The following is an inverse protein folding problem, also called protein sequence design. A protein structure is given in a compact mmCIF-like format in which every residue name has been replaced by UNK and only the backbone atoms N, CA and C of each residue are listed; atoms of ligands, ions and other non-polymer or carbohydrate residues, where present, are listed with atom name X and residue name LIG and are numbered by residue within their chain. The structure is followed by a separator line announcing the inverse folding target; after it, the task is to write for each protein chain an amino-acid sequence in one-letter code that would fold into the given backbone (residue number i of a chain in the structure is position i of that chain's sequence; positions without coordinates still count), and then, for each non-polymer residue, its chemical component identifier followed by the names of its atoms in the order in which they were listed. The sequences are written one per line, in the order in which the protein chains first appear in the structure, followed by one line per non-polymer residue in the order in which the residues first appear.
data_IF_297467673498
#
_entry.id   IF_297467673498
#
_cell.length_a   1.000
_cell.length_b   1.000
_cell.length_c   1.000
_cell.angle_alpha   90.00
_cell.angle_beta   90.00
_cell.angle_gamma   90.00
#
_symmetry.space_group_name_H-M   'P 1'
#
loop_
_entity.id
_entity.type
_entity.pdbx_description
1 polymer ?
#
# COMPACT_ATOMS: atom_id res chain seq x y z
N UNK A 1 10.70 14.94 -22.42
CA UNK A 1 10.74 13.56 -22.29
C UNK A 1 10.92 12.40 -20.80
N UNK A 2 11.39 13.66 -19.92
CA UNK A 2 11.54 13.38 -18.97
C UNK A 2 9.76 12.99 -17.95
N UNK A 3 8.78 13.45 -18.64
CA UNK A 3 7.61 12.90 -17.84
C UNK A 3 6.89 11.84 -18.70
N UNK A 4 7.57 11.85 -19.63
CA UNK A 4 6.84 10.42 -20.46
C UNK A 4 7.64 9.03 -20.02
N UNK A 5 8.95 9.30 -19.85
CA UNK A 5 10.01 8.11 -18.97
C UNK A 5 9.75 7.74 -17.42
N UNK A 6 8.97 8.72 -16.43
CA UNK A 6 8.00 8.76 -15.46
C UNK A 6 7.01 7.94 -15.28
N UNK A 7 6.27 8.37 -16.51
CA UNK A 7 5.11 7.44 -16.52
C UNK A 7 5.05 6.10 -16.73
N UNK A 8 5.59 5.74 -18.04
CA UNK A 8 6.16 4.46 -18.45
C UNK A 8 6.28 3.35 -16.70
N UNK A 9 7.55 3.85 -16.26
CA UNK A 9 8.00 3.26 -14.76
C UNK A 9 6.66 3.02 -14.11
N UNK A 10 6.40 4.22 -13.70
CA UNK A 10 5.00 4.18 -12.03
C UNK A 10 4.31 3.14 -12.99
N UNK A 11 3.88 3.18 -14.52
CA UNK A 11 2.80 1.97 -14.74
C UNK A 11 3.32 0.68 -14.29
N UNK A 12 4.74 0.62 -14.98
CA UNK A 12 4.93 -0.78 -14.54
C UNK A 12 5.15 -1.44 -13.21
N UNK A 13 5.80 -0.28 -12.49
CA UNK A 13 5.78 -0.53 -10.98
C UNK A 13 4.33 -0.86 -10.61
N UNK A 14 3.13 0.01 -10.62
CA UNK A 14 2.12 -0.26 -10.11
C UNK A 14 1.40 -1.74 -10.70
N UNK A 15 1.79 -2.07 -11.71
CA UNK A 15 0.91 -2.80 -12.50
C UNK A 15 2.20 -4.33 -11.87
N UNK A 16 3.30 -4.28 -11.27
CA UNK A 16 3.88 -5.17 -10.47
C UNK A 16 3.39 -5.50 -8.96
N UNK A 17 3.44 -4.16 -8.45
CA UNK A 17 3.68 -4.24 -7.13
C UNK A 17 1.58 -4.60 -6.59
N UNK A 18 0.82 -3.73 -7.75
CA UNK A 18 -1.21 -4.10 -6.61
C UNK A 18 -1.43 -5.40 -6.85
N UNK A 19 -0.46 -6.17 -7.70
CA UNK A 19 -1.51 -7.76 -7.61
C UNK A 19 -0.89 -8.38 -6.59
N UNK A 20 0.02 -7.96 -6.09
CA UNK A 20 0.80 -8.71 -5.21
C UNK A 20 0.45 -8.33 -3.51
N UNK A 21 -0.37 -7.02 -3.34
CA UNK A 21 -0.52 -6.51 -2.41
C UNK A 21 -1.74 -7.35 -1.51
N UNK A 22 -2.34 -8.15 -2.97
CA UNK A 22 -3.69 -8.90 -1.80
C UNK A 22 -5.03 -7.94 -1.98
N UNK A 23 -4.93 -6.37 -1.77
CA UNK A 23 -5.94 -5.57 -2.00
C UNK A 23 -6.89 -5.17 -3.16
N UNK A 24 -7.87 -5.33 -3.09
CA UNK A 24 -8.99 -4.98 -4.04
C UNK A 24 -8.93 -3.67 -4.69
N UNK A 25 -9.11 -3.28 -5.63
CA UNK A 25 -9.56 -2.51 -6.44
C UNK A 25 -10.21 -0.93 -5.38
N UNK A 26 -11.18 -1.35 -4.76
CA UNK A 26 -11.99 -0.65 -3.82
C UNK A 26 -11.54 -0.59 -2.63
N UNK A 27 -10.73 -1.09 -2.18
CA UNK A 27 -9.97 -1.21 -0.97
C UNK A 27 -8.77 0.35 -1.03
N UNK A 28 -8.15 0.15 -2.61
CA UNK A 28 -7.15 0.89 -3.30
C UNK A 28 -7.56 1.97 -3.16
N UNK A 29 -8.69 2.03 -3.54
CA UNK A 29 -9.36 3.51 -3.82
C UNK A 29 -9.76 4.33 -2.48
N UNK A 30 -10.08 3.28 -1.49
CA UNK A 30 -10.38 4.03 -0.01
C UNK A 30 -9.00 4.82 0.40
N UNK A 31 -8.50 3.78 0.06
CA UNK A 31 -6.55 4.10 0.91
C UNK A 31 -6.02 4.84 0.41
N UNK A 32 -6.34 4.95 -1.02
CA UNK A 32 -5.59 6.70 -1.86
C UNK A 32 -6.61 8.02 -1.73
N UNK A 33 -7.52 7.55 -1.30
CA UNK A 33 -8.48 8.60 -1.05
C UNK A 33 -9.23 8.96 -2.94
N UNK A 34 -9.23 8.31 -3.21
CA UNK A 34 -9.99 7.97 -4.86
C UNK A 34 -11.15 7.40 -5.08
N UNK A 35 -11.52 8.42 -6.13
CA UNK A 35 -13.02 7.27 -6.70
C UNK A 35 -12.29 6.19 -6.93
N UNK A 36 -13.47 4.59 -6.97
CA UNK A 36 -13.30 3.49 -7.48
C UNK A 36 -13.04 3.57 -8.90
N UNK A 37 -13.87 4.71 -9.40
CA UNK A 37 -13.82 4.95 -11.07
C UNK A 37 -12.47 5.14 -11.72
N UNK A 38 -11.79 6.01 -10.97
CA UNK A 38 -10.28 6.84 -11.41
C UNK A 38 -9.14 5.50 -10.84
N UNK A 39 -9.65 4.97 -9.99
CA UNK A 39 -8.42 3.75 -9.90
C UNK A 39 -8.98 2.34 -11.44
N UNK A 40 -10.26 2.10 -11.23
CA UNK A 40 -10.37 1.45 -13.10
C UNK A 40 -9.84 1.82 -14.04
N UNK A 41 -9.92 3.24 -14.37
CA UNK A 41 -9.23 3.78 -15.61
C UNK A 41 -8.01 3.66 -15.23
N UNK A 42 -7.34 4.08 -14.13
CA UNK A 42 -5.69 3.61 -14.20
C UNK A 42 -5.36 2.45 -14.92
N UNK A 43 -6.21 1.16 -14.25
CA UNK A 43 -5.60 0.29 -14.72
C UNK A 43 -6.23 -0.15 -16.16
N UNK A 44 -6.82 0.33 -16.62
CA UNK A 44 -7.51 -0.31 -17.62
C UNK A 44 -7.03 1.30 -18.80
N UNK A 45 -6.80 1.97 -19.00
CA UNK A 45 -6.39 2.65 -19.83
C UNK A 45 -5.15 3.90 -20.35
N UNK A 46 -4.54 3.37 -18.50
CA UNK A 46 -2.63 3.57 -18.50
C UNK A 46 -2.40 5.12 -19.10
N UNK A 47 -3.57 6.51 -19.29
CA UNK A 47 -3.42 7.14 -19.06
C UNK A 47 -2.18 8.17 -18.51
N UNK A 48 -1.62 9.11 -18.84
CA UNK A 48 -0.62 10.15 -18.19
C UNK A 48 -1.24 10.74 -17.09
N UNK A 49 -1.19 10.58 -15.40
CA UNK A 49 -1.96 11.23 -14.87
C UNK A 49 -0.58 12.35 -14.03
N UNK A 50 -0.96 13.11 -13.36
CA UNK A 50 -0.31 14.15 -12.87
C UNK A 50 0.27 13.79 -11.82
N UNK A 51 1.67 13.96 -12.26
CA UNK A 51 3.06 13.70 -10.35
C UNK A 51 2.27 13.64 -8.94
N UNK A 52 0.85 14.42 -9.07
CA UNK A 52 0.47 14.48 -7.81
C UNK A 52 -0.23 13.06 -7.70
N UNK A 53 -0.95 12.48 -8.95
CA UNK A 53 -1.66 11.36 -8.75
C UNK A 53 -0.93 10.09 -8.55
N UNK A 54 0.53 9.93 -9.13
CA UNK A 54 1.30 8.98 -8.84
C UNK A 54 1.73 8.75 -7.66
N UNK A 55 2.64 10.12 -7.35
CA UNK A 55 2.11 10.55 -5.63
C UNK A 55 1.49 9.75 -4.53
N UNK A 56 0.35 9.77 -4.78
CA UNK A 56 -0.79 9.68 -3.94
C UNK A 56 -0.97 8.06 -3.98
N UNK A 57 -0.65 7.46 -4.90
CA UNK A 57 -0.63 6.23 -5.07
C UNK A 57 0.41 5.19 -5.11
N UNK A 58 2.00 6.29 -4.86
CA UNK A 58 3.01 5.44 -3.87
C UNK A 58 2.76 5.19 -2.72
N UNK A 59 2.11 6.84 -2.04
CA UNK A 59 1.87 7.25 -0.46
C UNK A 59 0.88 5.91 -0.33
N UNK A 60 -0.42 5.29 -0.79
CA UNK A 60 -1.25 4.49 -1.15
C UNK A 60 -0.50 2.92 -0.89
N UNK A 61 0.39 2.62 -1.27
CA UNK A 61 0.99 1.51 -1.30
C UNK A 61 2.17 1.66 -0.46
N UNK A 62 2.26 2.31 0.74
CA UNK A 62 3.31 2.73 1.36
C UNK A 62 4.58 2.59 0.94
N UNK A 63 4.69 3.79 -0.17
CA UNK A 63 6.13 3.76 -1.03
C UNK A 63 6.70 5.32 -0.86
N UNK A 64 7.59 5.48 -1.26
CA UNK A 64 7.95 6.94 -1.72
C UNK A 64 7.67 6.90 -3.37
N UNK A 65 7.86 7.95 -4.06
CA UNK A 65 7.74 8.16 -5.35
C UNK A 65 9.25 7.64 -6.01
N UNK A 66 10.38 7.76 -5.58
CA UNK A 66 11.74 7.11 -6.03
C UNK A 66 11.30 5.67 -5.83
N UNK A 67 11.24 5.46 -4.58
CA UNK A 67 11.27 3.40 -4.71
C UNK A 67 10.60 3.14 -5.39
N UNK A 68 8.92 3.76 -5.87
CA UNK A 68 7.75 2.94 -6.87
C UNK A 68 8.33 3.43 -8.20
N UNK A 69 9.35 4.49 -8.92
CA UNK A 69 9.89 4.71 -10.08
C UNK A 69 11.11 3.66 -10.19
N UNK A 70 11.94 3.57 -9.23
CA UNK A 70 13.07 2.16 -9.54
C UNK A 70 12.38 0.76 -9.38
N UNK A 71 11.24 0.37 -9.01
CA UNK A 71 10.46 -0.83 -8.98
C UNK A 71 10.49 -0.30 -10.32
N UNK A 72 9.94 0.25 -11.44
CA UNK A 72 8.97 0.51 -12.79
C UNK A 72 10.44 -0.09 -13.90
N UNK A 73 11.33 0.89 -13.27
CA UNK A 73 13.02 0.80 -13.77
C UNK A 73 13.11 -0.62 -14.18
N UNK A 74 13.21 -1.16 -12.99
CA UNK A 74 13.51 -2.47 -12.72
C UNK A 74 12.85 -3.66 -13.95
N UNK A 75 11.49 -3.55 -13.65
CA UNK A 75 10.71 -4.13 -14.45
C UNK A 75 10.94 -4.10 -15.62
N UNK A 76 10.86 -2.60 -16.52
CA UNK A 76 11.01 -2.38 -17.70
C UNK A 76 12.35 -3.49 -17.92
N UNK A 77 13.34 -3.19 -17.42
CA UNK A 77 14.95 -4.01 -17.54
C UNK A 77 14.62 -5.59 -17.61
N UNK A 78 13.75 -6.08 -17.52
CA UNK A 78 13.38 -7.51 -17.12
C UNK A 78 13.49 -7.84 -15.82
N UNK A 79 13.73 -6.93 -14.56
CA UNK A 79 14.50 -7.48 -13.23
C UNK A 79 13.17 -8.17 -12.32
N UNK A 80 13.56 -8.73 -11.76
CA UNK A 80 12.45 -9.04 -10.55
C UNK A 80 13.05 -8.27 -8.65
N UNK A 81 12.38 -7.12 -9.18
CA UNK A 81 12.69 -6.23 -8.04
C UNK A 81 12.27 -7.02 -6.62
N UNK A 82 12.96 -7.05 -5.87
CA UNK A 82 12.64 -7.19 -4.31
C UNK A 82 11.80 -5.62 -3.97
N UNK A 83 10.90 -6.57 -3.65
CA UNK A 83 9.34 -5.87 -2.77
C UNK A 83 9.06 -5.74 -1.57
N UNK A 84 9.49 -4.91 -0.71
CA UNK A 84 8.92 -5.88 0.95
C UNK A 84 7.61 -5.22 1.32
N UNK A 85 6.58 -6.25 0.91
CA UNK A 85 5.45 -6.36 0.81
C UNK A 85 4.62 -5.98 2.51
N UNK A 86 5.48 -6.55 3.27
CA UNK A 86 4.87 -6.50 4.75
C UNK A 86 4.67 -4.84 5.32
N UNK A 87 5.58 -3.62 4.69
CA UNK A 87 5.42 -2.39 5.02
C UNK A 87 4.20 -2.18 4.14
N UNK A 88 3.61 -2.87 3.46
CA UNK A 88 2.22 -1.94 3.13
C UNK A 88 1.12 -2.81 3.94
N UNK A 89 1.09 -1.34 4.89
CA UNK A 89 -0.02 -1.61 6.39
C UNK A 89 -1.31 -2.23 5.72
N UNK A 90 -1.88 -2.96 5.90
CA UNK A 90 -3.25 -3.00 5.73
C UNK A 90 -4.30 -2.33 5.95
N UNK A 91 -5.36 -1.96 5.05
CA UNK A 91 -6.33 -1.12 5.52
C UNK A 91 -7.27 -1.06 6.58
N UNK A 92 -6.47 -0.76 7.92
CA UNK A 92 -7.30 -1.17 9.14
C UNK A 92 -8.69 -0.83 9.46
N UNK A 93 -9.22 0.12 8.58
CA UNK A 93 -10.58 0.69 8.75
C UNK A 93 -11.20 -0.05 8.02
N UNK A 94 -10.86 -0.71 7.10
CA UNK A 94 -12.01 -1.79 6.19
C UNK A 94 -11.52 -2.96 6.94
N UNK A 95 -10.50 -3.28 6.93
CA UNK A 95 -10.77 -4.68 8.23
C UNK A 95 -11.71 -4.74 9.28
N UNK A 96 -11.37 -3.28 10.17
CA UNK A 96 -12.27 -2.78 10.38
C UNK A 96 -14.08 -3.08 10.74
N UNK A 97 -14.65 -2.53 9.27
CA UNK A 97 -15.74 -2.67 9.20
C UNK A 97 -16.08 -3.82 8.47
N UNK A 98 -15.56 -4.98 8.37
CA UNK A 98 -15.97 -6.24 8.51
C UNK A 98 -15.67 -7.49 9.71
N UNK A 99 -15.20 -6.58 10.95
CA UNK A 99 -15.71 -7.30 12.07
C UNK A 99 -16.68 -6.96 13.07
N UNK A 100 -17.18 -8.21 13.29
CA UNK A 100 -18.17 -8.28 14.51
C UNK A 100 -17.68 -7.55 15.54
N UNK A 101 -18.55 -6.99 16.65
CA UNK A 101 -18.43 -6.43 17.84
C UNK A 101 -17.54 -7.58 18.53
N UNK A 102 -18.04 -8.42 18.88
CA UNK A 102 -17.45 -9.77 19.77
C UNK A 102 -15.33 -9.64 19.19
N UNK A 103 -15.75 -10.07 17.76
CA UNK A 103 -14.39 -10.21 17.29
C UNK A 103 -13.42 -8.76 17.41
N UNK A 104 -13.96 -7.75 17.52
CA UNK A 104 -13.16 -6.25 18.07
C UNK A 104 -12.97 -6.59 19.37
N UNK A 105 -13.60 -7.23 20.09
CA UNK A 105 -13.44 -6.98 21.22
C UNK A 105 -12.40 -8.08 21.63
N UNK A 106 -11.98 -9.28 20.86
CA UNK A 106 -10.93 -9.89 21.33
C UNK A 106 -9.82 -9.43 20.95
N UNK A 107 -9.76 -8.72 20.21
CA UNK A 107 -8.57 -7.52 19.64
C UNK A 107 -8.08 -6.87 20.36
N UNK A 108 -8.91 -6.15 20.73
CA UNK A 108 -9.03 -5.02 21.74
C UNK A 108 -8.24 -5.90 23.08
N UNK A 109 -8.79 -7.11 23.53
CA UNK A 109 -8.03 -8.06 24.48
C UNK A 109 -6.80 -8.32 24.22
N UNK A 110 -6.65 -8.54 23.06
CA UNK A 110 -5.12 -9.07 23.10
C UNK A 110 -4.03 -7.78 22.89
N UNK A 111 -4.20 -6.62 22.27
CA UNK A 111 -4.05 -5.83 22.45
C UNK A 111 -3.26 -5.08 23.90
N UNK A 112 -4.33 -4.71 24.95
CA UNK A 112 -4.34 -4.78 26.01
C UNK A 112 -3.33 -5.87 26.89
N UNK A 113 -3.05 -6.81 26.54
CA UNK A 113 -2.23 -8.12 27.27
C UNK A 113 -0.87 -8.15 26.34
N UNK A 114 -0.76 -7.50 25.28
CA UNK A 114 0.91 -7.19 24.22
C UNK A 114 1.49 -6.09 25.21
N UNK A 115 0.22 -5.05 25.29
CA UNK A 115 0.86 -3.55 26.00
C UNK A 115 1.46 -4.50 27.31
N UNK A 116 0.81 -4.76 28.26
CA UNK A 116 1.12 -5.13 29.35
C UNK A 116 2.39 -5.97 29.52
N UNK A 117 2.53 -7.17 29.10
CA UNK A 117 3.71 -7.44 28.28
C UNK A 117 4.71 -6.67 28.21
N UNK A 118 4.77 -5.81 27.36
CA UNK A 118 5.92 -4.87 26.30
C UNK A 118 6.38 -4.08 27.88
N UNK A 119 5.40 -3.74 28.78
CA UNK A 119 5.49 -3.02 30.34
C UNK A 119 6.42 -3.23 31.32
N UNK A 120 6.12 -5.13 31.20
CA UNK A 120 6.87 -5.89 32.17
C UNK A 120 8.41 -6.38 31.55
N UNK A 121 8.44 -6.58 30.59
CA UNK A 121 9.40 -6.98 29.99
C UNK A 121 10.87 -5.55 30.45
N UNK A 122 10.01 -4.57 30.14
CA UNK A 122 10.72 -3.28 30.23
C UNK A 122 10.90 -2.19 31.42
N UNK A 123 10.50 -3.10 32.48
CA UNK A 123 10.54 -2.88 33.80
C UNK A 123 11.49 -4.01 34.32
N UNK A 124 11.99 -5.43 33.67
CA UNK A 124 12.90 -6.26 33.87
C UNK A 124 14.17 -6.14 33.36
N UNK A 125 14.18 -5.09 32.99
CA UNK A 125 15.75 -4.88 32.74
C UNK A 125 16.56 -3.65 32.96
N UNK A 126 15.78 -3.51 34.16
CA UNK A 126 16.24 -2.17 35.32
C UNK A 126 16.68 -2.97 36.68
#
# INVERSE_FOLDING_TARGET
MQEQETTIQFWAAFSYIFPKTGMTQSEFARRAGMAQSTINEMLNRKKGRKLDTQATVARALGLSMLELLTIGDKVIRGESPEVNLDNIAPDIAALDDNLTPWEKQVLMDVLRALRAKEKQENLADF
#
